data_IF_563107112359
#
_entry.id   IF_563107112359
#
_cell.length_a   1.000
_cell.length_b   1.000
_cell.length_c   1.000
_cell.angle_alpha   90.00
_cell.angle_beta   90.00
_cell.angle_gamma   90.00
#
_symmetry.space_group_name_H-M   'P 1'
#
loop_
_entity.id
_entity.type
_entity.pdbx_description
1 polymer ?
#
# COMPACT_ATOMS: atom_id res chain seq x y z
N UNK A 1 -13.51 -44.43 24.06
CA UNK A 1 -11.85 -44.80 23.72
C UNK A 1 -12.53 -44.71 21.96
N UNK A 2 -12.84 -43.73 21.43
CA UNK A 2 -11.60 -42.21 21.02
C UNK A 2 -11.40 -43.27 19.35
N UNK A 3 -11.88 -42.84 18.65
CA UNK A 3 -11.36 -41.56 17.64
C UNK A 3 -12.50 -41.38 16.30
N UNK A 4 -12.08 -40.19 16.82
CA UNK A 4 -13.15 -38.92 15.85
C UNK A 4 -11.78 -38.22 15.30
N UNK A 5 -11.39 -38.58 13.92
CA UNK A 5 -10.11 -37.80 13.34
C UNK A 5 -11.05 -35.96 13.48
N UNK A 6 -9.94 -35.17 13.68
CA UNK A 6 -10.16 -33.90 13.46
C UNK A 6 -10.67 -33.55 11.39
N UNK A 7 -11.71 -33.49 11.18
CA UNK A 7 -11.63 -33.19 9.90
C UNK A 7 -11.39 -31.29 9.96
N UNK A 8 -11.13 -30.94 8.96
CA UNK A 8 -10.72 -29.55 8.83
C UNK A 8 -12.31 -29.33 8.77
N UNK A 9 -12.24 -27.86 8.98
CA UNK A 9 -13.59 -27.16 8.27
C UNK A 9 -13.26 -26.59 6.83
N UNK A 10 -13.71 -27.27 5.90
CA UNK A 10 -14.15 -27.12 4.56
C UNK A 10 -14.94 -25.34 4.53
N UNK A 11 -14.75 -24.58 4.69
CA UNK A 11 -15.79 -23.33 4.29
C UNK A 11 -15.90 -23.27 3.05
N UNK A 12 -16.97 -23.77 2.38
CA UNK A 12 -17.22 -23.13 0.70
C UNK A 12 -18.33 -22.20 1.18
N UNK A 13 -18.09 -21.10 0.83
CA UNK A 13 -19.70 -20.28 0.18
C UNK A 13 -19.35 -19.79 -0.65
N UNK A 14 -20.34 -19.25 -1.47
CA UNK A 14 -20.30 -19.02 -3.11
C UNK A 14 -19.39 -17.86 -3.27
N UNK A 15 -18.95 -17.62 -4.74
CA UNK A 15 -17.25 -16.55 -4.86
C UNK A 15 -16.68 -16.58 -5.04
N UNK A 16 -15.81 -17.68 -4.57
CA UNK A 16 -14.18 -17.70 -5.37
C UNK A 16 -13.39 -16.90 -4.12
N UNK A 17 -13.17 -16.87 -3.00
CA UNK A 17 -12.32 -16.73 -1.82
C UNK A 17 -11.88 -17.66 -1.54
N UNK A 18 -10.75 -18.15 -1.61
CA UNK A 18 -10.04 -19.16 -0.84
C UNK A 18 -9.18 -18.52 0.27
N UNK A 19 -9.60 -18.04 1.49
CA UNK A 19 -9.46 -16.84 2.39
C UNK A 19 -8.36 -18.17 2.69
N UNK A 20 -6.90 -18.00 2.41
CA UNK A 20 -5.95 -18.74 2.61
C UNK A 20 -5.62 -19.09 4.06
N UNK A 21 -5.15 -19.92 5.19
CA UNK A 21 -4.38 -20.47 6.52
C UNK A 21 -3.73 -18.95 6.89
N UNK A 22 -3.42 -18.38 7.55
CA UNK A 22 -2.20 -18.35 8.52
C UNK A 22 -0.70 -18.63 7.57
N UNK A 23 -0.75 -20.14 7.99
CA UNK A 23 0.22 -20.88 7.34
C UNK A 23 0.54 -20.51 5.54
N UNK A 24 -0.38 -20.61 4.92
CA UNK A 24 -0.23 -20.71 3.90
C UNK A 24 0.33 -19.28 3.32
N UNK A 25 -0.63 -18.34 3.72
CA UNK A 25 -0.02 -16.88 3.30
C UNK A 25 1.45 -16.73 4.04
N UNK A 26 2.24 -16.76 5.13
CA UNK A 26 3.22 -16.95 5.61
C UNK A 26 4.83 -17.74 4.98
N UNK A 27 3.73 -18.57 4.34
CA UNK A 27 4.83 -19.33 4.07
C UNK A 27 4.72 -18.78 2.17
N UNK A 28 3.56 -18.77 1.50
CA UNK A 28 3.99 -17.38 0.57
C UNK A 28 4.47 -16.01 0.81
N UNK A 29 4.18 -15.79 1.48
CA UNK A 29 5.14 -14.22 1.86
C UNK A 29 6.86 -14.55 2.00
N UNK A 30 6.97 -15.34 2.71
CA UNK A 30 7.99 -16.71 2.82
C UNK A 30 8.86 -16.50 1.41
N UNK A 31 8.19 -17.38 0.34
CA UNK A 31 9.14 -17.43 -0.86
C UNK A 31 8.82 -16.29 -1.93
N UNK A 32 7.89 -15.85 -1.34
CA UNK A 32 8.32 -14.06 -2.40
C UNK A 32 9.67 -13.90 -2.03
N UNK A 33 9.61 -13.40 -0.35
CA UNK A 33 10.74 -12.57 0.01
C UNK A 33 12.18 -13.08 -0.35
N UNK A 34 12.22 -14.38 -0.02
CA UNK A 34 12.94 -15.81 -0.66
C UNK A 34 13.89 -15.35 -2.39
N UNK A 35 12.78 -15.42 -2.71
CA UNK A 35 13.26 -15.21 -4.28
C UNK A 35 13.47 -13.97 -4.73
N UNK A 36 12.81 -13.00 -3.98
CA UNK A 36 13.65 -11.38 -4.39
C UNK A 36 15.04 -11.56 -3.62
N UNK A 37 14.82 -11.86 -2.35
CA UNK A 37 16.51 -12.05 -2.05
C UNK A 37 17.39 -13.19 -3.22
N UNK A 38 16.70 -13.81 -3.43
CA UNK A 38 17.85 -14.38 -4.51
C UNK A 38 18.10 -14.20 -5.75
N UNK A 39 16.82 -13.36 -6.47
CA UNK A 39 17.03 -12.64 -7.62
C UNK A 39 18.17 -11.78 -7.33
N UNK A 40 18.41 -10.68 -5.88
CA UNK A 40 18.83 -9.95 -5.70
C UNK A 40 20.46 -10.40 -5.77
N UNK A 41 20.62 -11.22 -5.18
CA UNK A 41 22.25 -11.92 -4.58
C UNK A 41 22.58 -12.52 -6.08
N UNK A 42 21.76 -12.57 -7.54
CA UNK A 42 21.75 -13.09 -8.92
C UNK A 42 22.39 -11.70 -9.44
N UNK A 43 22.19 -10.79 -8.79
CA UNK A 43 21.81 -9.38 -9.34
C UNK A 43 23.52 -8.71 -8.90
N UNK A 44 23.60 -8.89 -7.59
CA UNK A 44 24.86 -8.48 -6.85
C UNK A 44 25.79 -9.34 -7.72
N UNK A 45 25.59 -10.94 -7.85
CA UNK A 45 26.86 -11.75 -7.89
C UNK A 45 27.50 -11.29 -9.45
N UNK A 46 26.31 -11.18 -10.03
CA UNK A 46 26.42 -10.16 -11.79
C UNK A 46 27.57 -9.29 -11.53
N UNK A 47 26.98 -7.87 -10.75
CA UNK A 47 27.94 -7.38 -10.68
C UNK A 47 29.54 -7.52 -10.34
N UNK A 48 29.54 -8.48 -9.48
CA UNK A 48 31.24 -8.91 -8.58
C UNK A 48 31.87 -9.76 -10.14
N UNK A 49 31.15 -10.26 -10.88
CA UNK A 49 31.85 -10.89 -12.16
C UNK A 49 32.31 -9.75 -12.62
N UNK A 50 31.57 -8.63 -13.24
CA UNK A 50 31.47 -7.59 -13.98
C UNK A 50 32.98 -6.63 -13.72
N UNK A 51 32.85 -6.62 -11.91
CA UNK A 51 33.96 -5.60 -11.31
C UNK A 51 35.27 -6.36 -11.26
N UNK A 52 35.14 -7.65 -11.93
CA UNK A 52 36.19 -8.39 -12.00
C UNK A 52 37.54 -7.76 -13.09
N UNK A 53 36.67 -7.05 -13.90
CA UNK A 53 36.98 -7.05 -15.21
C UNK A 53 37.05 -5.15 -15.14
N UNK A 54 35.54 -4.15 -14.66
CA UNK A 54 35.76 -2.82 -14.18
C UNK A 54 35.49 -2.71 -12.99
N UNK A 55 36.84 -2.69 -12.23
CA UNK A 55 36.04 -2.33 -10.56
C UNK A 55 35.94 -0.95 -10.37
N UNK A 56 36.13 0.00 -11.07
CA UNK A 56 34.73 0.88 -10.91
C UNK A 56 33.24 0.80 -11.26
N UNK A 57 33.20 0.16 -11.34
CA UNK A 57 31.31 -0.22 -11.63
C UNK A 57 31.12 -0.91 -10.43
N UNK A 58 31.81 -1.36 -9.34
CA UNK A 58 31.37 -1.83 -8.28
C UNK A 58 31.31 -0.63 -7.15
N UNK A 59 31.30 0.16 -6.83
CA UNK A 59 30.85 1.51 -6.00
C UNK A 59 29.44 2.40 -6.78
N UNK A 60 29.34 2.23 -8.26
CA UNK A 60 28.28 2.51 -8.95
C UNK A 60 26.72 1.30 -8.88
N UNK A 61 27.48 0.26 -8.57
CA UNK A 61 26.70 -0.69 -8.66
C UNK A 61 25.91 -0.86 -7.17
N UNK A 62 27.11 -0.55 -6.19
CA UNK A 62 26.39 -0.11 -4.97
C UNK A 62 25.50 1.01 -4.05
N UNK A 63 25.62 1.97 -4.90
CA UNK A 63 25.25 2.95 -5.19
C UNK A 63 23.60 2.74 -6.13
N UNK A 64 23.38 2.55 -6.90
CA UNK A 64 22.39 2.47 -7.59
C UNK A 64 21.70 1.80 -6.87
N UNK A 65 22.52 0.02 -6.00
CA UNK A 65 21.44 -0.81 -4.92
C UNK A 65 20.77 0.35 -4.29
N UNK A 66 21.74 1.21 -3.16
CA UNK A 66 21.16 1.79 -2.37
C UNK A 66 20.27 2.88 -2.99
N UNK A 67 20.24 3.60 -4.16
CA UNK A 67 19.13 4.70 -4.27
C UNK A 67 17.54 3.66 -4.50
N UNK A 68 17.43 2.80 -5.12
CA UNK A 68 16.40 1.56 -5.19
C UNK A 68 15.64 0.97 -3.65
N UNK A 69 16.73 0.87 -3.26
CA UNK A 69 16.42 0.80 -1.97
C UNK A 69 15.65 1.89 -0.68
N UNK A 70 16.71 3.48 -1.09
CA UNK A 70 16.65 4.72 -0.54
C UNK A 70 14.93 4.91 -1.07
N UNK A 71 14.76 5.08 -2.18
CA UNK A 71 13.93 5.45 -3.36
C UNK A 71 12.10 4.90 -3.11
N UNK A 72 12.46 3.10 -2.66
CA UNK A 72 11.36 2.82 -2.12
C UNK A 72 10.44 3.19 -0.60
N UNK A 73 11.76 3.77 -0.51
CA UNK A 73 11.14 5.08 1.05
C UNK A 73 10.05 5.94 0.89
N UNK A 74 10.08 6.26 -0.14
CA UNK A 74 9.71 7.70 -0.16
C UNK A 74 8.27 7.53 -0.24
N UNK A 75 7.75 8.47 -0.10
CA UNK A 75 6.49 8.83 1.04
C UNK A 75 5.15 8.66 0.11
N UNK A 76 5.37 8.78 -1.39
CA UNK A 76 4.86 8.11 -2.53
C UNK A 76 3.99 6.93 -2.86
N UNK A 77 5.14 6.63 -2.55
CA UNK A 77 5.14 5.12 -2.77
C UNK A 77 4.67 4.56 -1.93
N UNK A 78 5.03 4.26 -0.59
CA UNK A 78 4.33 3.75 0.89
C UNK A 78 2.96 3.84 0.80
N UNK A 79 2.37 5.52 0.37
CA UNK A 79 0.97 6.02 0.06
C UNK A 79 0.39 5.17 -1.04
N UNK A 80 0.89 4.63 -2.16
CA UNK A 80 0.38 4.01 -2.90
C UNK A 80 -0.08 3.05 -2.96
N UNK A 81 1.23 2.38 -2.66
CA UNK A 81 0.68 0.53 -2.23
C UNK A 81 0.16 -0.10 -1.20
N UNK A 82 -0.09 1.00 0.23
CA UNK A 82 -1.28 0.70 0.66
C UNK A 82 -2.40 1.11 0.67
N UNK A 83 -2.48 1.74 0.07
CA UNK A 83 -4.07 2.28 -0.37
C UNK A 83 -4.44 1.40 -1.22
N UNK A 84 -3.61 0.62 -3.02
CA UNK A 84 -3.83 -0.45 -3.13
C UNK A 84 -4.21 -1.79 -2.39
N UNK A 85 -3.49 -2.04 -1.47
CA UNK A 85 -3.19 -3.06 -0.79
C UNK A 85 -4.28 -3.22 0.05
N UNK A 86 -5.13 -2.22 0.40
CA UNK A 86 -5.84 -1.88 1.34
C UNK A 86 -7.39 -2.26 0.26
N UNK A 87 -7.32 -2.05 -0.82
CA UNK A 87 -8.35 -2.03 -1.84
C UNK A 87 -8.50 -3.61 -2.06
N UNK A 88 -7.61 -3.77 -2.47
CA UNK A 88 -7.58 -5.66 -2.93
C UNK A 88 -7.79 -6.56 -1.38
N UNK A 89 -7.63 -5.93 -1.00
CA UNK A 89 -7.98 -7.07 0.36
C UNK A 89 -9.53 -6.89 0.59
N UNK A 90 -10.11 -5.38 1.01
CA UNK A 90 -11.67 -5.07 0.78
C UNK A 90 -12.54 -6.24 -0.29
N UNK A 91 -11.53 -6.08 -2.02
CA UNK A 91 -12.60 -6.87 -2.58
C UNK A 91 -11.83 -8.76 -2.43
N UNK A 92 -11.62 -8.78 -1.71
CA UNK A 92 -11.28 -10.17 -0.98
C UNK A 92 -10.30 -11.00 -2.00
N UNK A 93 -9.56 -9.98 -2.53
CA UNK A 93 -8.42 -10.28 -3.33
C UNK A 93 -6.71 -10.58 -2.52
N UNK A 94 -6.11 -10.98 -3.34
CA UNK A 94 -4.43 -11.53 -3.05
C UNK A 94 -4.04 -10.05 -3.30
N UNK A 95 -3.03 -9.34 -2.19
CA UNK A 95 -2.83 -8.49 -2.34
C UNK A 95 -0.97 -8.58 -2.31
N UNK A 96 -0.55 -10.00 -1.87
CA UNK A 96 0.84 -9.84 -1.81
C UNK A 96 1.96 -9.49 -2.58
N UNK A 97 1.54 -9.41 -4.05
CA UNK A 97 2.50 -9.20 -5.06
C UNK A 97 2.15 -7.50 -5.63
N UNK A 98 1.80 -6.81 -4.68
CA UNK A 98 1.15 -5.06 -5.27
C UNK A 98 2.17 -4.56 -5.13
N UNK A 99 3.00 -4.40 -4.16
CA UNK A 99 4.55 -3.66 -4.16
C UNK A 99 5.46 -4.14 -5.26
N UNK A 100 5.76 -5.15 -5.45
CA UNK A 100 6.31 -6.00 -6.66
C UNK A 100 6.20 -5.74 -7.84
N UNK A 101 4.65 -5.49 -8.58
CA UNK A 101 4.58 -5.03 -9.62
C UNK A 101 4.41 -3.24 -9.54
N UNK A 102 4.35 -2.91 -8.34
CA UNK A 102 4.82 -1.25 -8.51
C UNK A 102 5.94 -1.34 -8.41
N UNK A 103 7.17 -1.23 -8.13
CA UNK A 103 8.45 -1.29 -8.31
C UNK A 103 8.73 -2.04 -9.76
N UNK A 104 8.09 -2.86 -10.29
CA UNK A 104 8.56 -3.51 -12.25
C UNK A 104 8.15 -2.24 -12.69
N UNK A 105 6.86 -1.62 -12.12
CA UNK A 105 6.72 -0.44 -13.13
C UNK A 105 7.54 0.48 -13.36
N UNK A 106 7.79 0.90 -11.98
CA UNK A 106 8.34 2.38 -11.34
C UNK A 106 10.07 2.20 -12.83
N UNK A 107 10.28 0.94 -11.79
CA UNK A 107 11.69 0.61 -12.93
C UNK A 107 12.22 0.49 -14.02
N UNK A 108 11.06 0.10 -14.69
CA UNK A 108 10.94 -0.28 -16.01
C UNK A 108 11.33 1.30 -16.91
N UNK A 109 10.65 2.49 -16.29
CA UNK A 109 11.01 3.54 -16.98
C UNK A 109 12.74 3.75 -16.64
N UNK A 110 13.27 3.97 -15.33
CA UNK A 110 14.73 3.22 -14.84
C UNK A 110 15.31 2.88 -15.91
N UNK A 111 15.07 1.87 -16.57
CA UNK A 111 15.52 0.97 -16.91
C UNK A 111 15.85 1.87 -18.67
N UNK A 112 14.31 2.06 -18.91
CA UNK A 112 14.56 2.50 -20.08
C UNK A 112 15.25 4.00 -20.60
N UNK A 113 15.39 4.59 -19.76
CA UNK A 113 16.36 5.84 -19.66
C UNK A 113 17.58 5.15 -19.23
N UNK A 114 18.09 4.30 -18.75
CA UNK A 114 19.58 4.15 -18.46
C UNK A 114 19.94 3.11 -20.14
N UNK A 115 19.17 2.65 -20.67
CA UNK A 115 18.90 1.61 -21.95
C UNK A 115 19.31 2.99 -23.52
N UNK A 116 18.54 3.87 -23.16
CA UNK A 116 18.34 5.30 -24.00
C UNK A 116 19.79 5.76 -23.26
N UNK A 117 20.57 6.03 -22.10
CA UNK A 117 21.56 6.39 -22.73
C UNK A 117 22.86 5.60 -22.45
N UNK A 118 22.57 4.85 -22.28
CA UNK A 118 23.79 3.28 -22.78
C UNK A 118 23.88 3.62 -24.52
N UNK A 119 22.86 3.79 -24.82
CA UNK A 119 22.83 3.80 -26.61
C UNK A 119 23.30 5.03 -27.31
N UNK A 120 22.68 6.09 -26.49
CA UNK A 120 22.56 7.41 -26.97
C UNK A 120 23.79 8.22 -26.23
N UNK A 121 24.72 7.74 -25.56
CA UNK A 121 26.11 8.39 -25.23
C UNK A 121 26.38 9.12 -25.93
N UNK A 122 26.72 8.93 -27.11
CA UNK A 122 27.38 9.86 -28.39
C UNK A 122 26.30 11.15 -28.76
N UNK A 123 25.00 10.83 -28.76
CA UNK A 123 24.28 12.15 -29.34
C UNK A 123 23.82 13.01 -27.90
N UNK A 124 23.38 12.43 -26.68
CA UNK A 124 22.88 12.99 -25.59
C UNK A 124 23.50 14.30 -25.17
N UNK A 125 24.39 14.21 -26.00
CA UNK A 125 25.82 15.71 -25.29
C UNK A 125 25.29 17.44 -25.44
N UNK A 126 23.56 17.28 -25.90
CA UNK A 126 23.76 18.36 -26.87
C UNK A 126 21.72 18.60 -26.33
N UNK A 127 21.24 17.94 -25.56
CA UNK A 127 19.84 18.29 -25.76
C UNK A 127 19.63 18.41 -24.02
N UNK A 128 20.00 19.47 -22.95
CA UNK A 128 19.32 20.13 -21.71
C UNK A 128 18.42 20.23 -21.38
N UNK A 129 17.15 19.97 -22.87
CA UNK A 129 15.68 20.63 -22.59
C UNK A 129 15.11 18.84 -21.96
N UNK A 130 15.92 17.86 -21.72
CA UNK A 130 14.90 16.94 -21.34
C UNK A 130 14.79 16.83 -19.76
N UNK A 131 15.58 17.73 -18.89
CA UNK A 131 16.20 17.32 -17.42
C UNK A 131 14.57 18.17 -17.40
N UNK A 132 14.61 19.16 -17.54
CA UNK A 132 14.01 20.05 -17.07
C UNK A 132 12.15 20.32 -17.05
N UNK A 133 12.20 19.62 -18.22
CA UNK A 133 10.17 19.02 -18.34
C UNK A 133 10.10 18.11 -18.01
N UNK A 134 10.94 16.67 -18.18
CA UNK A 134 10.78 15.51 -17.23
C UNK A 134 10.74 15.75 -16.01
N UNK A 135 11.43 16.47 -14.91
CA UNK A 135 11.39 16.94 -13.38
C UNK A 135 9.68 17.42 -13.45
N UNK A 136 9.61 18.21 -14.24
CA UNK A 136 8.18 19.35 -14.02
C UNK A 136 6.80 18.15 -14.29
N UNK A 137 7.13 17.44 -15.18
CA UNK A 137 5.88 16.43 -15.93
C UNK A 137 5.55 15.19 -14.86
N UNK A 138 6.90 15.00 -13.94
CA UNK A 138 6.98 13.85 -13.61
C UNK A 138 6.34 14.26 -11.99
N UNK A 139 6.95 15.48 -11.16
CA UNK A 139 6.12 15.77 -10.32
C UNK A 139 4.91 16.39 -10.00
N UNK A 140 3.95 16.81 -11.64
CA UNK A 140 2.81 16.92 -11.87
C UNK A 140 2.01 15.61 -11.57
N UNK A 141 2.57 14.45 -12.45
CA UNK A 141 1.74 13.43 -12.70
C UNK A 141 1.62 13.04 -11.02
N UNK A 142 3.04 12.65 -10.23
CA UNK A 142 2.76 11.90 -9.26
C UNK A 142 1.74 12.55 -8.12
N UNK A 143 2.16 13.75 -7.90
CA UNK A 143 1.25 14.76 -7.25
C UNK A 143 -0.58 14.62 -7.43
N UNK A 144 -0.57 14.70 -9.09
CA UNK A 144 -2.49 14.51 -9.58
C UNK A 144 -2.60 12.55 -8.88
N UNK A 145 -2.02 12.03 -8.92
CA UNK A 145 -1.78 10.63 -8.75
C UNK A 145 -2.29 10.15 -7.65
N UNK A 146 -1.02 11.39 -6.26
CA UNK A 146 -1.54 10.96 -4.58
C UNK A 146 -2.82 11.76 -4.24
N UNK A 147 -3.16 12.96 -4.95
CA UNK A 147 -4.60 13.55 -4.66
C UNK A 147 -5.42 13.01 -5.43
N UNK A 148 -5.36 12.19 -6.62
CA UNK A 148 -6.87 11.21 -6.73
C UNK A 148 -7.04 10.33 -5.65
N UNK A 149 -5.61 9.64 -5.08
CA UNK A 149 -5.88 8.25 -4.41
C UNK A 149 -6.86 8.66 -3.12
N UNK A 150 -5.83 10.28 -2.59
CA UNK A 150 -6.20 10.68 -1.28
C UNK A 150 -7.42 11.45 -1.26
N UNK A 151 -7.97 12.06 -2.07
CA UNK A 151 -9.34 12.25 -1.68
C UNK A 151 -10.64 11.52 -1.75
N UNK A 152 -10.01 10.30 -3.06
CA UNK A 152 -11.41 9.60 -3.32
C UNK A 152 -11.08 8.79 -1.91
N UNK A 153 -10.36 8.65 -0.81
CA UNK A 153 -10.30 8.08 -0.06
C UNK A 153 -11.08 8.61 1.61
N UNK A 154 -10.88 9.92 1.44
CA UNK A 154 -11.34 11.17 1.80
C UNK A 154 -12.85 11.11 1.64
N UNK A 155 -13.12 11.26 0.60
CA UNK A 155 -14.47 11.06 0.30
C UNK A 155 -15.12 10.26 0.71
N UNK A 156 -14.49 9.04 0.45
CA UNK A 156 -15.47 7.58 0.74
C UNK A 156 -15.54 7.61 2.73
N UNK A 157 -14.48 8.48 3.11
CA UNK A 157 -14.53 8.11 4.46
C UNK A 157 -15.75 9.19 5.07
N UNK A 158 -15.94 10.28 4.87
CA UNK A 158 -16.91 11.10 4.53
C UNK A 158 -18.15 10.78 4.44
N UNK A 159 -18.28 10.25 3.34
CA UNK A 159 -19.78 9.60 3.29
C UNK A 159 -20.35 8.39 3.94
N UNK A 160 -19.48 7.65 4.28
CA UNK A 160 -19.22 6.73 5.53
C UNK A 160 -19.97 7.43 6.71
N UNK A 161 -19.30 8.23 7.18
CA UNK A 161 -19.37 8.63 8.34
C UNK A 161 -20.89 10.02 8.36
N UNK A 162 -21.18 10.20 7.52
CA UNK A 162 -22.33 11.07 7.39
C UNK A 162 -23.20 9.68 7.34
N UNK A 163 -23.22 8.56 6.48
CA UNK A 163 -24.50 7.46 6.58
C UNK A 163 -25.18 7.08 8.00
N UNK A 164 -23.47 6.98 9.05
CA UNK A 164 -23.60 6.25 10.21
C UNK A 164 -24.45 7.72 11.06
N UNK A 165 -24.36 8.68 10.63
CA UNK A 165 -24.50 10.23 11.45
C UNK A 165 -26.33 10.70 11.59
N UNK A 166 -26.86 10.07 9.74
CA UNK A 166 -28.15 11.02 9.53
C UNK A 166 -28.77 9.20 9.95
N UNK A 167 -29.44 8.50 10.94
CA UNK A 167 -30.01 7.49 10.53
C UNK A 167 -31.51 7.69 10.62
N UNK A 168 -31.45 8.37 9.78
CA UNK A 168 -33.48 8.95 9.53
C UNK A 168 -33.87 9.57 8.24
N UNK A 169 -33.08 10.23 7.55
CA UNK A 169 -33.58 10.57 6.33
C UNK A 169 -32.63 10.67 4.88
N UNK A 170 -33.01 9.83 3.81
CA UNK A 170 -32.00 9.59 2.58
C UNK A 170 -31.95 10.38 1.86
N UNK A 171 -31.48 10.19 0.87
CA UNK A 171 -30.44 11.18 -0.32
C UNK A 171 -30.40 12.18 -0.84
N UNK A 172 -29.28 12.14 -0.48
CA UNK A 172 -28.06 12.52 -1.62
C UNK A 172 -27.12 12.20 -1.77
N UNK A 173 -26.95 10.56 -2.47
CA UNK A 173 -25.69 9.96 -3.00
C UNK A 173 -24.95 11.12 -3.70
N UNK A 174 -23.86 11.97 -3.21
CA UNK A 174 -23.38 12.77 -3.99
C UNK A 174 -22.80 12.09 -5.68
N UNK A 175 -23.24 13.41 -6.48
CA UNK A 175 -22.30 12.98 -7.67
C UNK A 175 -20.69 12.56 -7.74
N UNK A 176 -20.28 13.07 -7.00
CA UNK A 176 -18.54 12.66 -6.46
C UNK A 176 -18.35 11.49 -5.79
N UNK A 177 -19.57 10.36 -5.32
CA UNK A 177 -18.91 8.90 -5.34
C UNK A 177 -19.59 8.56 -6.76
N UNK A 178 -20.40 8.93 -7.60
CA UNK A 178 -20.27 8.26 -8.46
C UNK A 178 -19.09 8.64 -9.47
N UNK A 179 -18.90 9.72 -9.49
CA UNK A 179 -17.56 9.96 -11.06
C UNK A 179 -16.32 9.41 -10.39
N UNK A 180 -15.77 9.38 -9.23
CA UNK A 180 -14.63 9.04 -8.83
C UNK A 180 -14.35 7.70 -8.79
N UNK A 181 -15.08 6.49 -8.31
CA UNK A 181 -14.64 5.21 -8.24
C UNK A 181 -14.28 4.41 -9.59
N UNK A 182 -14.27 4.95 -10.43
CA UNK A 182 -14.31 4.28 -11.98
C UNK A 182 -12.64 4.27 -11.95
N UNK A 183 -12.16 4.99 -11.67
CA UNK A 183 -10.38 5.21 -11.74
C UNK A 183 -9.81 4.39 -10.78
N UNK A 184 -10.27 4.68 -9.95
CA UNK A 184 -9.45 3.56 -9.04
C UNK A 184 -9.97 1.62 -9.15
N UNK A 185 -11.35 1.73 -9.67
CA UNK A 185 -11.32 0.44 -10.14
C UNK A 185 -10.80 -0.17 -11.35
N UNK A 186 -9.82 0.34 -11.77
CA UNK A 186 -9.02 0.41 -12.95
C UNK A 186 -8.17 -0.60 -12.35
N UNK A 187 -7.80 -0.47 -11.08
CA UNK A 187 -6.72 -1.49 -10.53
C UNK A 187 -7.35 -2.67 -9.60
N UNK A 188 -7.95 -3.19 -10.61
CA UNK A 188 -8.62 -4.41 -9.70
C UNK A 188 -7.64 -5.56 -9.17
N UNK A 189 -6.50 -5.97 -9.91
CA UNK A 189 -5.72 -6.57 -9.61
C UNK A 189 -3.95 -6.51 -9.36
N UNK A 190 -3.20 -7.32 -8.86
CA UNK A 190 -2.18 -6.51 -7.79
C UNK A 190 -1.10 -6.15 -9.14
N UNK A 191 -1.38 -7.38 -11.08
CA UNK A 191 -0.95 -6.75 -11.91
C UNK A 191 -0.70 -5.57 -12.52
N UNK A 192 -2.17 -4.39 -12.43
CA UNK A 192 -2.40 -3.34 -12.72
C UNK A 192 -1.37 -2.43 -11.97
N UNK A 193 -1.38 -2.85 -10.73
CA UNK A 193 -0.27 -1.73 -10.24
C UNK A 193 1.14 -1.05 -10.99
N UNK A 194 1.87 -2.06 -11.67
CA UNK A 194 2.61 -1.67 -12.99
C UNK A 194 2.43 -0.83 -13.52
N UNK A 195 1.16 0.08 -14.17
CA UNK A 195 0.99 0.82 -14.65
C UNK A 195 1.17 2.15 -13.71
N UNK A 196 0.09 1.94 -12.43
CA UNK A 196 0.58 2.93 -11.65
C UNK A 196 1.78 3.51 -11.50
N UNK A 197 2.93 2.50 -11.17
CA UNK A 197 4.39 2.13 -10.75
C UNK A 197 4.73 2.89 -12.03
N UNK A 198 4.66 2.59 -13.22
CA UNK A 198 5.10 2.80 -14.22
C UNK A 198 4.77 4.68 -14.76
N UNK A 199 4.11 5.23 -14.34
CA UNK A 199 3.38 6.80 -13.95
C UNK A 199 4.20 7.34 -13.14
N UNK A 200 4.14 6.51 -12.01
CA UNK A 200 5.49 6.87 -10.97
C UNK A 200 7.08 7.03 -11.36
N UNK A 201 7.01 5.96 -11.92
CA UNK A 201 8.63 6.12 -12.93
C UNK A 201 9.14 7.18 -13.92
N UNK A 202 8.07 7.34 -13.97
CA UNK A 202 8.11 9.26 -15.03
C UNK A 202 8.80 9.93 -13.99
N UNK A 203 8.81 9.71 -13.09
CA UNK A 203 9.86 10.22 -11.96
C UNK A 203 11.02 10.48 -12.71
N UNK A 204 11.66 11.62 -13.65
CA UNK A 204 12.75 11.88 -13.53
C UNK A 204 13.78 12.01 -12.94
N UNK A 205 13.96 11.83 -11.74
CA UNK A 205 14.93 12.75 -10.88
C UNK A 205 15.90 11.71 -10.56
N UNK A 206 14.99 10.30 -9.92
CA UNK A 206 15.68 9.33 -9.69
C UNK A 206 16.26 8.48 -10.84
N UNK A 207 15.36 8.51 -12.14
CA UNK A 207 15.89 7.80 -13.22
C UNK A 207 16.79 8.19 -13.68
N UNK A 208 16.79 9.81 -13.82
CA UNK A 208 18.65 10.69 -14.13
C UNK A 208 19.54 9.95 -13.42
N UNK A 209 19.45 10.15 -11.79
CA UNK A 209 20.76 9.90 -11.43
C UNK A 209 21.38 8.71 -11.35
N UNK A 210 20.78 7.24 -11.45
CA UNK A 210 20.75 6.13 -12.18
C UNK A 210 21.50 6.20 -13.52
N UNK A 211 20.80 7.13 -14.80
CA UNK A 211 21.00 6.98 -15.66
C UNK A 211 22.58 8.24 -15.92
N UNK A 212 22.69 8.96 -15.23
CA UNK A 212 24.26 9.95 -14.63
C UNK A 212 25.39 8.79 -14.17
N UNK A 213 25.16 7.94 -13.22
CA UNK A 213 25.76 6.78 -12.86
C UNK A 213 26.73 6.20 -13.88
N UNK A 214 25.25 5.54 -14.80
CA UNK A 214 25.86 5.20 -15.94
C UNK A 214 26.49 5.84 -17.12
N UNK A 215 26.11 7.10 -17.33
CA UNK A 215 26.99 7.99 -18.30
C UNK A 215 28.28 8.05 -17.78
N UNK A 216 28.70 8.57 -16.10
CA UNK A 216 29.95 8.77 -15.41
C UNK A 216 30.63 7.53 -15.47
N UNK A 217 30.29 5.57 -15.53
CA UNK A 217 30.80 5.14 -15.51
C UNK A 217 31.30 4.75 -17.29
N UNK A 218 30.66 5.30 -18.53
CA UNK A 218 30.70 5.26 -19.62
C UNK A 218 31.96 5.69 -19.74
N UNK A 219 32.62 7.02 -19.25
CA UNK A 219 33.52 7.91 -19.27
C UNK A 219 35.16 7.02 -20.13
N UNK A 220 35.63 7.77 -21.44
CA UNK A 220 36.50 7.11 -22.12
C UNK A 220 37.83 6.65 -21.40
N UNK A 221 38.05 7.31 -19.94
CA UNK A 221 39.06 6.86 -19.10
C UNK A 221 38.61 5.38 -18.68
N UNK A 222 38.04 5.03 -18.52
CA UNK A 222 37.00 3.55 -17.64
C UNK A 222 37.22 2.26 -18.69
N UNK A 223 36.87 2.97 -20.05
CA UNK A 223 36.76 1.70 -20.83
C UNK A 223 35.42 0.82 -20.91
N UNK A 224 34.61 0.65 -20.23
CA UNK A 224 33.45 0.38 -19.95
C UNK A 224 32.40 0.00 -21.18
N UNK A 225 32.46 -1.07 -21.25
CA UNK A 225 31.29 -1.25 -22.39
C UNK A 225 29.91 -0.57 -22.21
N UNK A 226 28.95 -0.09 -22.73
CA UNK A 226 27.97 0.32 -22.33
C UNK A 226 26.84 -0.55 -21.83
N UNK A 227 27.27 -2.06 -22.78
CA UNK A 227 25.84 -3.06 -21.90
C UNK A 227 26.51 -3.36 -20.60
N UNK A 228 27.53 -3.10 -20.13
CA UNK A 228 28.12 -3.66 -18.86
C UNK A 228 26.93 -2.27 -17.35
N UNK A 229 26.77 -1.57 -17.88
CA UNK A 229 26.43 -0.52 -17.06
C UNK A 229 24.55 -0.73 -17.08
N UNK A 230 23.85 -1.69 -18.06
CA UNK A 230 22.78 -1.63 -17.41
C UNK A 230 22.89 -2.74 -16.19
N UNK A 231 23.79 -3.10 -15.66
CA UNK A 231 23.26 -3.54 -14.06
C UNK A 231 22.92 -2.74 -13.08
N UNK A 232 23.53 -1.40 -13.96
CA UNK A 232 22.83 -0.54 -12.65
C UNK A 232 21.04 -0.22 -12.73
N UNK A 233 20.71 -0.23 -13.42
CA UNK A 233 18.88 -0.26 -13.08
C UNK A 233 18.46 -0.99 -12.78
N UNK A 234 19.35 -2.59 -12.81
CA UNK A 234 18.97 -3.66 -12.48
C UNK A 234 19.01 -3.87 -11.07
N UNK A 235 20.39 -3.26 -10.38
CA UNK A 235 20.38 -3.57 -9.13
C UNK A 235 19.45 -2.31 -8.12
N UNK A 236 19.72 -1.05 -9.04
CA UNK A 236 18.40 -0.34 -8.50
C UNK A 236 16.72 -0.73 -8.45
N UNK A 237 16.55 -1.88 -9.29
CA UNK A 237 15.00 -2.63 -9.43
C UNK A 237 15.18 -3.44 -8.24
N UNK A 238 16.14 -4.19 -8.22
CA UNK A 238 16.47 -5.16 -7.06
C UNK A 238 16.13 -3.95 -5.54
N UNK A 239 16.71 -3.64 -5.62
CA UNK A 239 16.94 -2.84 -4.18
C UNK A 239 15.47 -2.23 -3.69
N UNK A 240 14.50 -1.80 -4.84
CA UNK A 240 13.22 -0.84 -4.66
C UNK A 240 12.10 -2.24 -4.57
N UNK A 241 12.34 -3.25 -5.57
CA UNK A 241 10.93 -4.31 -5.60
C UNK A 241 11.25 -4.75 -4.07
N UNK A 242 12.14 -5.40 -3.31
CA UNK A 242 12.38 -5.60 -1.87
C UNK A 242 11.74 -4.88 -1.18
N UNK A 243 11.45 -3.80 -0.94
CA UNK A 243 11.40 -2.73 -0.30
C UNK A 243 9.48 -2.60 0.13
N UNK A 244 9.10 -2.33 -1.63
CA UNK A 244 8.19 -2.46 -1.82
C UNK A 244 7.33 -3.47 -1.87
N UNK A 245 7.85 -4.29 -1.86
CA UNK A 245 7.25 -5.72 -1.82
C UNK A 245 7.27 -6.31 -0.46
N UNK A 246 7.74 -5.77 0.93
CA UNK A 246 8.05 -5.73 2.23
C UNK A 246 6.78 -4.77 2.61
N UNK A 247 6.97 -3.86 1.92
CA UNK A 247 5.62 -2.40 2.51
C UNK A 247 4.49 -3.39 2.37
N UNK A 248 3.64 -3.57 1.01
CA UNK A 248 2.53 -4.72 0.63
C UNK A 248 2.35 -5.90 1.59
N UNK A 249 3.14 -6.46 1.93
CA UNK A 249 3.40 -7.95 2.86
C UNK A 249 3.06 -7.33 3.87
N UNK A 250 3.55 -6.04 4.94
CA UNK A 250 3.75 -5.93 6.37
C UNK A 250 2.22 -5.24 6.39
N UNK A 251 1.78 -4.64 5.45
CA UNK A 251 0.35 -3.63 5.25
C UNK A 251 -1.13 -5.02 5.14
N UNK A 252 -0.51 -6.35 4.61
CA UNK A 252 -1.53 -7.47 4.61
C UNK A 252 -0.87 -8.14 5.80
N UNK A 253 -0.24 -8.21 6.50
CA UNK A 253 -0.21 -8.89 7.49
C UNK A 253 -1.09 -7.85 8.72
N UNK A 254 -0.91 -6.56 8.63
CA UNK A 254 -1.67 -5.55 9.71
C UNK A 254 -3.08 -5.48 9.55
N UNK A 255 -3.63 -5.85 8.44
CA UNK A 255 -5.09 -6.01 8.02
C UNK A 255 -5.57 -7.17 8.31
N UNK A 256 -4.68 -7.86 8.57
CA UNK A 256 -5.49 -9.83 9.04
C UNK A 256 -5.40 -9.95 10.32
N UNK A 257 -4.47 -9.14 11.18
CA UNK A 257 -4.59 -8.69 12.64
C UNK A 257 -5.30 -7.76 13.24
N UNK A 258 -5.87 -7.21 12.79
CA UNK A 258 -7.06 -6.46 13.27
C UNK A 258 -8.32 -7.39 12.24
N UNK A 259 -8.30 -8.11 11.21
CA UNK A 259 -9.51 -8.44 11.38
C UNK A 259 -9.50 -9.85 12.27
N UNK A 260 -8.53 -10.16 13.00
CA UNK A 260 -8.45 -11.37 13.80
C UNK A 260 -9.13 -10.54 15.16
N UNK A 261 -8.78 -9.44 15.32
CA UNK A 261 -9.27 -8.76 16.69
C UNK A 261 -10.21 -8.29 16.83
N UNK A 262 -11.56 -8.35 15.87
CA UNK A 262 -12.81 -8.09 15.37
C UNK A 262 -13.07 -6.50 15.74
N UNK A 263 -11.66 -5.78 15.60
CA UNK A 263 -11.75 -4.17 15.10
C UNK A 263 -11.79 -4.31 13.74
N UNK A 264 -11.85 -4.96 12.60
CA UNK A 264 -11.62 -4.70 11.38
C UNK A 264 -12.18 -3.62 10.66
N UNK A 265 -13.43 -3.00 11.38
CA UNK A 265 -14.08 -1.96 10.98
C UNK A 265 -13.41 -0.53 11.55
N UNK A 266 -12.99 -0.49 12.32
CA UNK A 266 -12.06 0.61 13.17
C UNK A 266 -10.76 0.87 12.59
N UNK A 267 -10.28 -0.44 12.32
CA UNK A 267 -8.97 -0.42 11.47
C UNK A 267 -8.72 -0.07 10.63
N UNK A 268 -10.00 -0.32 9.46
CA UNK A 268 -9.90 0.09 8.34
C UNK A 268 -10.38 1.64 8.06
N UNK A 269 -11.17 1.51 9.05
CA UNK A 269 -11.62 3.52 9.09
C UNK A 269 -10.30 4.35 9.42
N UNK A 270 -9.58 3.98 10.10
CA UNK A 270 -7.69 4.45 11.00
C UNK A 270 -7.17 4.31 9.93
N UNK A 271 -7.23 3.04 9.41
CA UNK A 271 -5.97 3.03 8.28
C UNK A 271 -5.97 4.33 6.83
N UNK A 272 -7.43 3.88 6.81
CA UNK A 272 -7.88 5.32 5.32
C UNK A 272 -7.79 6.17 5.91
N UNK A 273 -8.38 6.72 6.86
CA UNK A 273 -8.38 8.15 7.35
C UNK A 273 -7.07 8.45 7.28
N UNK A 274 -5.67 7.67 8.02
CA UNK A 274 -4.09 8.31 7.59
C UNK A 274 -3.50 7.78 6.36
N UNK A 275 -3.79 6.80 5.51
CA UNK A 275 -3.54 7.04 4.06
C UNK A 275 -3.62 7.59 3.80
N UNK A 276 -5.04 8.41 3.33
CA UNK A 276 -5.85 9.26 2.83
C UNK A 276 -5.55 10.73 2.89
N UNK A 277 -5.36 11.14 4.53
CA UNK A 277 -4.31 12.65 5.28
C UNK A 277 -2.81 12.24 4.65
N UNK A 278 -2.25 11.39 4.78
CA UNK A 278 -0.82 11.24 4.15
C UNK A 278 -0.38 11.59 2.88
N UNK A 279 -1.58 10.93 1.90
CA UNK A 279 -1.35 10.89 0.59
C UNK A 279 -1.59 12.51 -0.14
N UNK A 280 -2.56 12.90 0.48
CA UNK A 280 -3.14 14.36 0.67
C UNK A 280 -1.81 15.46 0.84
N UNK A 281 -1.15 15.45 2.31
CA UNK A 281 -0.11 15.83 2.70
C UNK A 281 0.85 15.96 1.61
N UNK A 282 1.56 15.08 1.47
CA UNK A 282 2.90 14.45 0.61
C UNK A 282 2.62 15.31 -0.88
N UNK A 283 1.12 15.02 -1.81
CA UNK A 283 0.85 15.51 -2.60
C UNK A 283 0.68 17.27 -2.91
N UNK A 284 0.26 17.82 -1.18
CA UNK A 284 0.15 19.16 -1.68
C UNK A 284 1.77 19.64 -0.99
N UNK A 285 2.72 18.40 -0.42
CA UNK A 285 3.91 19.04 -0.44
C UNK A 285 4.93 18.99 -1.64
N UNK A 286 4.71 18.64 -2.99
CA UNK A 286 5.14 18.39 -3.87
C UNK A 286 4.65 19.07 -4.36
N UNK A 287 3.17 19.62 -4.82
CA UNK A 287 2.86 20.38 -5.74
C UNK A 287 3.23 21.66 -5.30
N UNK A 288 3.29 22.33 -4.24
CA UNK A 288 3.95 23.28 -3.44
C UNK A 288 5.26 23.36 -4.07
N UNK A 289 6.29 22.07 -3.75
CA UNK A 289 7.57 22.45 -4.26
C UNK A 289 7.77 22.38 -5.79
N UNK A 290 6.72 21.96 -6.24
CA UNK A 290 6.90 22.63 -8.17
C UNK A 290 6.62 23.80 -7.97
N UNK A 291 5.31 24.36 -7.51
CA UNK A 291 5.41 25.68 -7.64
C UNK A 291 6.42 26.84 -7.25
N UNK A 292 6.92 26.34 -6.13
CA UNK A 292 8.15 27.13 -5.69
C UNK A 292 9.31 27.03 -6.58
N UNK A 293 9.47 25.81 -7.37
CA UNK A 293 10.74 26.12 -8.09
C UNK A 293 10.32 26.49 -9.48
N UNK A 294 9.30 26.46 -9.94
CA UNK A 294 8.45 26.95 -11.35
C UNK A 294 8.55 28.48 -10.99
N UNK A 295 8.49 29.11 -10.41
CA UNK A 295 8.21 30.45 -9.84
C UNK A 295 9.14 31.07 -9.30
N UNK A 296 10.31 30.52 -9.05
CA UNK A 296 11.60 30.91 -8.79
C UNK A 296 11.33 31.76 -7.38
N UNK A 297 10.81 31.37 -6.17
CA UNK A 297 9.75 31.64 -4.94
C UNK A 297 11.16 31.56 -4.27
N UNK A 298 11.82 32.87 -3.84
CA UNK A 298 12.45 33.01 -2.88
C UNK A 298 12.25 34.10 -1.64
N UNK A 299 11.90 32.98 -0.34
CA UNK A 299 12.04 33.89 0.60
C UNK A 299 10.80 33.32 1.76
N UNK A 300 10.84 33.82 2.72
CA UNK A 300 9.74 33.40 3.35
C UNK A 300 9.80 31.95 4.31
N UNK A 301 9.59 31.81 5.67
CA UNK A 301 9.49 30.93 6.84
C UNK A 301 8.86 29.42 5.80
N UNK A 302 7.78 29.69 5.32
CA UNK A 302 6.28 28.66 4.96
C UNK A 302 7.29 28.07 3.42
N UNK A 303 7.97 28.69 2.84
CA UNK A 303 8.81 28.46 1.88
C UNK A 303 10.23 27.63 1.75
N UNK A 304 10.69 28.45 3.17
CA UNK A 304 11.69 27.45 3.24
C UNK A 304 11.41 26.10 3.99
N UNK A 305 10.15 26.05 4.96
CA UNK A 305 9.93 24.40 6.04
C UNK A 305 9.26 23.72 3.76
N UNK A 306 8.58 24.14 3.24
CA UNK A 306 8.43 23.26 1.81
C UNK A 306 9.53 22.89 1.40
N UNK A 307 10.40 23.93 1.40
CA UNK A 307 12.18 23.45 0.58
C UNK A 307 12.40 22.50 1.34
N UNK A 308 12.78 22.75 2.53
CA UNK A 308 13.45 21.44 3.87
C UNK A 308 12.64 20.26 3.85
N UNK A 309 11.33 20.53 3.84
CA UNK A 309 10.45 18.88 3.75
C UNK A 309 10.40 18.23 2.10
N UNK A 310 10.20 19.28 1.13
CA UNK A 310 11.14 18.55 -0.42
C UNK A 310 12.64 18.11 -0.48
N UNK A 311 13.67 18.15 0.30
CA UNK A 311 14.89 17.82 0.03
C UNK A 311 15.13 17.16 1.13
N UNK A 312 14.02 16.57 2.12
CA UNK A 312 14.24 15.78 2.85
C UNK A 312 13.32 14.35 2.70
N UNK A 313 12.36 14.57 1.52
CA UNK A 313 11.85 13.40 1.45
C UNK A 313 11.71 12.21 1.73
N UNK A 314 13.20 11.21 2.03
CA UNK A 314 12.92 10.03 2.25
C UNK A 314 12.80 9.77 4.00
N UNK A 315 12.90 11.19 4.52
CA UNK A 315 13.05 11.58 6.31
C UNK A 315 11.68 11.68 6.39
N UNK A 316 10.71 12.02 5.33
CA UNK A 316 9.06 11.86 5.44
C UNK A 316 8.48 10.72 5.52
N UNK A 317 9.14 9.66 4.67
CA UNK A 317 9.41 8.41 4.46
C UNK A 317 9.70 7.26 5.36
N UNK A 318 10.96 7.46 5.88
CA UNK A 318 10.92 6.66 7.24
C UNK A 318 10.20 7.13 8.61
N UNK A 319 9.67 8.53 8.45
CA UNK A 319 8.99 8.56 9.86
C UNK A 319 7.40 8.07 9.58
N UNK A 320 6.59 7.96 8.20
CA UNK A 320 5.58 7.51 7.77
C UNK A 320 5.86 5.69 7.84
N UNK A 321 7.02 5.59 7.19
CA UNK A 321 7.30 3.67 7.75
C UNK A 321 7.11 3.67 9.03
N UNK A 322 7.79 3.79 9.69
CA UNK A 322 7.84 4.25 11.72
C UNK A 322 6.47 4.55 12.01
N UNK A 323 6.08 4.99 11.83
CA UNK A 323 4.49 5.73 12.31
C UNK A 323 3.33 4.12 11.67
N UNK A 324 3.76 3.42 10.84
CA UNK A 324 2.83 2.47 10.64
C UNK A 324 3.34 1.26 11.15
N UNK A 325 4.79 1.21 11.43
CA UNK A 325 5.10 0.06 12.20
C UNK A 325 4.71 0.42 13.80
N UNK A 326 4.83 1.31 14.64
CA UNK A 326 4.69 1.40 15.80
C UNK A 326 3.36 1.43 15.96
N UNK A 327 2.50 1.80 14.92
CA UNK A 327 1.02 1.73 15.43
C UNK A 327 0.67 0.09 15.16
N UNK A 328 1.06 -0.83 14.24
CA UNK A 328 0.19 -1.89 13.99
C UNK A 328 1.44 -2.71 14.93
N UNK A 329 2.48 -2.27 15.65
CA UNK A 329 2.95 -3.10 17.02
C UNK A 329 2.07 -2.41 18.10
N UNK A 330 1.84 -1.64 18.69
CA UNK A 330 0.80 -0.69 19.32
C UNK A 330 -0.37 -1.77 19.11
N UNK A 331 -1.12 -1.73 18.44
CA UNK A 331 -2.20 -3.20 17.85
C UNK A 331 -2.11 -4.32 18.22
N UNK A 332 -0.77 -4.80 17.67
CA UNK A 332 -0.74 -6.50 18.33
C UNK A 332 -0.46 -6.35 19.72
N UNK A 333 -0.09 -5.50 20.38
CA UNK A 333 0.41 -5.32 21.83
C UNK A 333 -1.49 -5.61 22.52
N UNK A 334 -1.76 -4.38 21.99
CA UNK A 334 -3.37 -4.22 22.24
C UNK A 334 -4.20 -5.36 22.22
N UNK A 335 -4.32 -6.08 21.62
CA UNK A 335 -5.29 -7.44 21.40
C UNK A 335 -4.12 -8.53 21.88
N UNK A 336 -2.84 -8.65 21.85
CA UNK A 336 -2.45 -9.81 22.42
C UNK A 336 -2.08 -9.96 24.00
N UNK A 337 -2.41 -8.13 24.38
CA UNK A 337 -2.55 -8.30 25.90
C UNK A 337 -3.94 -8.92 26.27
N UNK A 338 -4.36 -10.03 26.89
CA UNK A 338 -5.52 -10.27 27.87
C UNK A 338 -5.99 -9.49 28.63
N UNK A 339 -6.06 -8.11 28.58
CA UNK A 339 -6.81 -7.09 29.39
C UNK A 339 -7.90 -8.47 29.77
N UNK A 340 -7.69 -8.75 30.97
CA UNK A 340 -8.35 -9.25 32.15
C UNK A 340 -9.80 -8.23 32.09
N UNK A 341 -10.74 -9.36 32.06
CA UNK A 341 -12.20 -8.51 32.37
C UNK A 341 -13.29 -8.31 31.06
N UNK A 342 -13.18 -8.76 29.80
CA UNK A 342 -14.25 -8.14 29.05
C UNK A 342 -15.22 -9.59 28.91
N UNK A 343 -15.30 -10.46 29.75
CA UNK A 343 -16.40 -11.17 29.79
C UNK A 343 -17.57 -10.53 29.27
N UNK A 344 -18.11 -10.59 27.88
CA UNK A 344 -19.51 -10.29 27.48
C UNK A 344 -20.46 -11.26 27.66
N UNK A 345 -21.37 -10.24 28.79
CA UNK A 345 -22.40 -11.34 29.61
C UNK A 345 -23.12 -11.67 27.76
N UNK A 346 -24.17 -13.40 28.06
CA UNK A 346 -24.40 -13.35 26.93
C UNK A 346 -25.70 -12.49 26.97
N UNK A 347 -26.51 -12.61 26.06
CA UNK A 347 -27.85 -11.15 25.70
C UNK A 347 -28.78 -12.29 26.67
N UNK A 348 -29.39 -11.45 27.77
CA UNK A 348 -30.31 -12.41 28.63
C UNK A 348 -31.87 -12.71 27.98
N UNK A 349 -31.44 -13.75 27.50
CA UNK A 349 -33.20 -14.30 27.16
C UNK A 349 -33.76 -14.82 28.06
N UNK A 350 -34.70 -13.70 28.69
CA UNK A 350 -35.89 -13.93 29.16
C UNK A 350 -35.64 -12.11 30.55
N UNK A 351 -36.53 -11.41 30.19
CA UNK A 351 -37.13 -10.42 30.81
C UNK A 351 -37.93 -9.71 30.20
N UNK A 352 -38.85 -9.87 28.71
CA UNK A 352 -40.02 -8.96 28.72
C UNK A 352 -41.49 -10.04 28.47
N UNK A 353 -41.90 -10.63 29.08
CA UNK A 353 -43.38 -11.06 28.60
C UNK A 353 -43.72 -11.50 30.00
N UNK A 354 -43.90 -10.50 30.88
CA UNK A 354 -45.33 -10.39 32.12
C UNK A 354 -45.71 -9.03 32.83
N UNK A 355 -46.25 -8.71 31.88
CA UNK A 355 -47.05 -7.03 31.87
C UNK A 355 -48.34 -7.23 31.16
N UNK A 356 -49.83 -8.19 31.11
CA UNK A 356 -50.24 -8.27 30.08
C UNK A 356 -51.56 -9.09 30.21
N UNK A 357 -52.27 -9.06 31.70
CA UNK A 357 -53.42 -9.94 31.84
C UNK A 357 -53.67 -9.63 33.60
N UNK A 358 -54.11 -8.18 33.27
CA UNK A 358 -55.37 -8.16 34.61
C UNK A 358 -56.65 -8.15 33.99
N UNK A 359 -57.89 -8.81 34.87
CA UNK A 359 -59.36 -8.42 34.92
C UNK A 359 -60.38 -9.10 33.67
N UNK A 360 -60.46 -10.27 33.97
CA UNK A 360 -61.98 -10.79 33.31
C UNK A 360 -62.16 -12.21 34.30
N UNK A 361 -62.76 -12.81 35.09
CA UNK A 361 -63.95 -12.26 35.38
C UNK A 361 -64.75 -13.66 35.42
N UNK A 362 -65.58 -14.31 36.43
CA UNK A 362 -66.45 -14.73 37.11
C UNK A 362 -67.53 -15.79 36.52
N UNK A 363 -66.92 -16.79 37.01
CA UNK A 363 -67.97 -17.37 37.78
C UNK A 363 -67.90 -19.23 38.06
N UNK A 364 -67.95 -19.54 39.18
CA UNK A 364 -67.94 -20.64 39.78
C UNK A 364 -69.67 -21.58 39.15
N UNK A 365 -69.23 -22.85 38.91
CA UNK A 365 -70.88 -23.55 38.78
C UNK A 365 -70.64 -25.08 39.25
N UNK A 366 -71.46 -25.76 39.98
CA UNK A 366 -71.52 -27.04 40.62
C UNK A 366 -72.20 -27.93 39.48
N UNK A 367 -72.26 -29.20 39.77
CA UNK A 367 -72.94 -30.45 39.45
C UNK A 367 -72.27 -30.81 38.13
N UNK A 368 -72.18 -32.47 37.73
CA UNK A 368 -72.88 -33.25 38.92
C UNK A 368 -73.05 -34.22 37.98
N UNK A 369 -73.13 -35.85 38.50
CA UNK A 369 -73.32 -36.84 37.82
C UNK A 369 -73.38 -37.18 36.14
N UNK A 370 -72.28 -38.16 35.59
CA UNK A 370 -72.72 -39.26 35.37
C UNK A 370 -72.24 -40.29 34.92
N UNK A 371 -72.07 -41.59 35.49
CA UNK A 371 -71.52 -42.59 35.28
C UNK A 371 -72.08 -43.65 33.59
N UNK A 372 -71.08 -44.19 33.18
CA UNK A 372 -71.66 -45.42 32.70
C UNK A 372 -70.60 -46.04 31.03
N UNK A 373 -70.50 -47.15 31.66
CA UNK A 373 -69.38 -48.17 30.60
C UNK A 373 -69.59 -47.86 29.25
N UNK A 374 -68.35 -48.11 28.47
CA UNK A 374 -68.32 -49.63 28.14
C UNK A 374 -66.54 -49.55 27.25
#
# INVERSE_FOLDING_TARGET
MLDASPQEPLLATGKGCVLLSDHALKLRALRIVAALIGVNACILTLLFVIARTYPSLLSAGLLALSFGLRHAVDADHIAAIDNVTRRLIADGKQPQLTGLWFSLGHSSVVGMICVATACGAGYLKHSGVFEGVGAVVSTAVSASVLFLIGFVNLFSLLAAHRSSASAGHTHSTSFIERCFPKLLEAIDSPAKMAGLGFLFGLGFETSSEVALLALSAMSPAQGIPPACTLVLPLLFAGGMSLIDTLDGLAMSYAYRAAARAGSRATFNTYLTAASSLIAVAIGTIELLGLAQREWDIRGGVFWHLIATLNANFEIMGYSIMAFFCVSILAAGVAWTCPMRGCVVPPPDLTAEDSSGLSSAGFHAHAGGAEEVRA
#
